data_IF_319337932274
#
_entry.id   IF_319337932274
#
_cell.length_a   1.000
_cell.length_b   1.000
_cell.length_c   1.000
_cell.angle_alpha   90.00
_cell.angle_beta   90.00
_cell.angle_gamma   90.00
#
_symmetry.space_group_name_H-M   'P 1'
#
loop_
_entity.id
_entity.type
_entity.pdbx_description
1 polymer ?
#
# COMPACT_ATOMS: atom_id res chain seq x y z
N UNK A 1 -7.27 24.64 21.65
CA UNK A 1 -7.24 24.05 20.67
C UNK A 1 -6.86 23.01 20.09
N UNK A 2 -7.74 21.79 20.59
CA UNK A 2 -7.03 20.38 20.19
C UNK A 2 -6.08 20.27 18.92
N UNK A 3 -5.01 20.12 18.62
CA UNK A 3 -4.57 20.27 17.20
C UNK A 3 -4.71 19.68 16.35
N UNK A 4 -5.51 19.80 15.12
CA UNK A 4 -6.21 19.61 14.11
C UNK A 4 -5.16 18.38 13.18
N UNK A 5 -3.81 17.40 14.00
CA UNK A 5 -3.59 16.54 14.08
C UNK A 5 -3.98 15.38 14.28
N UNK A 6 -4.31 14.36 13.28
CA UNK A 6 -4.82 13.01 13.46
C UNK A 6 -3.75 12.32 14.04
N UNK A 7 -3.98 11.25 15.31
CA UNK A 7 -2.81 10.80 16.02
C UNK A 7 -2.65 9.24 15.82
N UNK A 8 -1.60 8.79 15.62
CA UNK A 8 -1.20 7.20 15.01
C UNK A 8 -2.71 6.22 15.47
N UNK A 9 -2.68 5.97 16.97
CA UNK A 9 -3.99 5.38 17.32
C UNK A 9 -5.37 5.62 17.02
N UNK A 10 -6.00 6.97 16.15
CA UNK A 10 -6.95 7.67 15.33
C UNK A 10 -6.96 5.89 13.78
N UNK A 11 -5.77 5.93 13.75
CA UNK A 11 -5.67 5.17 12.38
C UNK A 11 -6.03 3.70 12.66
N UNK A 12 -5.70 3.40 13.90
CA UNK A 12 -5.86 2.01 13.74
C UNK A 12 -7.73 1.45 14.59
N UNK A 13 -8.14 2.78 14.95
CA UNK A 13 -9.37 2.63 15.72
C UNK A 13 -10.50 3.11 14.38
N UNK A 14 -10.25 4.39 13.44
CA UNK A 14 -11.15 4.75 12.87
C UNK A 14 -10.92 4.89 11.28
N UNK A 15 -9.47 4.26 10.72
CA UNK A 15 -9.06 4.09 9.43
C UNK A 15 -9.87 2.60 9.06
N UNK A 16 -11.30 2.75 7.81
CA UNK A 16 -11.71 2.10 7.20
C UNK A 16 -11.24 1.86 5.62
N UNK A 17 -10.57 0.44 5.27
CA UNK A 17 -9.76 0.44 4.60
C UNK A 17 -10.47 0.41 3.38
N UNK A 18 -12.20 0.05 3.40
CA UNK A 18 -12.46 -0.50 2.07
C UNK A 18 -13.41 1.39 1.47
N UNK A 19 -13.69 1.97 2.55
CA UNK A 19 -14.27 2.95 2.29
C UNK A 19 -13.01 4.19 1.77
N UNK A 20 -11.73 3.91 1.59
CA UNK A 20 -10.97 4.46 1.44
C UNK A 20 -10.54 3.81 -0.12
N UNK A 21 -10.69 2.46 -0.43
CA UNK A 21 -10.20 1.66 -1.58
C UNK A 21 -11.55 3.03 -2.65
N UNK A 22 -12.87 2.54 -1.85
CA UNK A 22 -14.13 3.22 -2.84
C UNK A 22 -13.98 4.47 -2.90
N UNK A 23 -13.68 5.27 -2.50
CA UNK A 23 -13.36 6.77 -2.57
C UNK A 23 -12.78 7.48 -3.38
N UNK A 24 -11.25 6.42 -3.00
CA UNK A 24 -10.06 7.43 -3.77
C UNK A 24 -9.45 6.47 -5.20
N UNK A 25 -9.94 4.77 -5.00
CA UNK A 25 -9.39 4.28 -6.00
C UNK A 25 -10.23 3.62 -7.18
N UNK A 26 -11.93 3.55 -6.81
CA UNK A 26 -12.41 2.60 -7.89
C UNK A 26 -12.51 2.95 -8.83
N UNK A 27 -11.93 4.06 -9.80
CA UNK A 27 -11.82 4.11 -10.70
C UNK A 27 -13.11 4.54 -12.12
N UNK A 28 -14.22 4.76 -11.06
CA UNK A 28 -15.23 4.96 -11.70
C UNK A 28 -16.03 6.11 -12.14
N UNK A 29 -17.03 6.44 -12.57
CA UNK A 29 -17.37 7.98 -13.28
C UNK A 29 -17.86 8.79 -11.88
N UNK A 30 -17.48 8.50 -10.59
CA UNK A 30 -18.55 9.12 -9.81
C UNK A 30 -16.96 10.40 -9.11
N UNK A 31 -15.79 9.53 -9.35
CA UNK A 31 -14.71 10.83 -8.71
C UNK A 31 -13.72 10.88 -9.77
N UNK A 32 -14.05 12.04 -10.68
CA UNK A 32 -13.33 12.50 -11.47
C UNK A 32 -12.44 13.00 -11.02
N UNK A 33 -11.89 13.75 -9.74
CA UNK A 33 -10.50 14.61 -9.74
C UNK A 33 -9.77 13.16 -8.87
N UNK A 34 -10.11 12.51 -8.24
CA UNK A 34 -9.21 11.49 -7.73
C UNK A 34 -8.83 10.22 -8.49
N UNK A 35 -9.69 10.27 -9.68
CA UNK A 35 -9.18 9.39 -10.87
C UNK A 35 -8.08 10.26 -11.85
N UNK A 36 -8.43 11.65 -12.05
CA UNK A 36 -7.45 12.16 -12.71
C UNK A 36 -5.58 12.17 -11.86
N UNK A 37 -6.04 12.40 -10.49
CA UNK A 37 -4.82 12.04 -9.78
C UNK A 37 -3.70 11.00 -9.96
N UNK A 38 -4.61 9.88 -9.75
CA UNK A 38 -4.38 8.44 -9.94
C UNK A 38 -4.19 8.27 -11.21
N UNK A 39 -4.72 8.55 -11.83
CA UNK A 39 -3.71 8.46 -13.56
C UNK A 39 -2.74 8.97 -14.08
N UNK A 40 -2.32 10.12 -13.33
CA UNK A 40 -1.01 11.16 -13.21
C UNK A 40 0.01 10.26 -12.15
N UNK A 41 -0.06 9.57 -11.10
CA UNK A 41 0.56 8.97 -10.45
C UNK A 41 0.72 7.50 -11.00
N UNK A 42 -0.19 6.92 -11.86
CA UNK A 42 0.23 5.23 -12.69
C UNK A 42 1.30 5.94 -13.47
N UNK A 43 1.09 6.93 -14.30
CA UNK A 43 2.29 7.63 -15.62
C UNK A 43 3.79 7.48 -14.43
N UNK A 44 3.28 8.42 -14.00
CA UNK A 44 4.66 8.86 -12.95
C UNK A 44 5.32 7.41 -12.51
N UNK A 45 4.43 6.59 -12.04
CA UNK A 45 5.48 5.08 -11.32
C UNK A 45 5.88 4.48 -12.41
N UNK A 46 4.64 4.04 -14.21
CA UNK A 46 5.51 3.55 -14.99
C UNK A 46 6.57 4.58 -15.19
N UNK A 47 6.70 5.69 -15.72
CA UNK A 47 7.97 6.22 -16.10
C UNK A 47 8.96 6.10 -15.11
N UNK A 48 9.05 6.05 -13.39
CA UNK A 48 9.98 5.50 -12.77
C UNK A 48 10.84 4.19 -12.86
N UNK A 49 9.98 3.13 -12.75
CA UNK A 49 10.29 1.74 -12.71
C UNK A 49 10.59 0.82 -13.94
N UNK A 50 9.68 1.78 -15.32
CA UNK A 50 10.12 1.06 -16.62
C UNK A 50 10.74 1.89 -17.82
N UNK A 51 11.16 3.27 -17.53
CA UNK A 51 11.43 3.96 -18.25
C UNK A 51 12.84 4.74 -17.25
N UNK A 52 12.90 4.89 -16.17
CA UNK A 52 13.96 5.64 -15.39
C UNK A 52 15.12 4.69 -15.13
N UNK A 53 14.76 3.65 -14.94
CA UNK A 53 16.08 2.49 -14.88
C UNK A 53 16.05 1.99 -13.39
N UNK A 54 15.23 2.50 -12.59
CA UNK A 54 15.06 1.96 -11.41
C UNK A 54 14.35 0.52 -10.96
N UNK A 55 15.61 -0.08 -10.67
CA UNK A 55 15.26 -1.74 -10.79
C UNK A 55 15.96 -2.40 -9.98
N UNK A 56 15.65 -3.67 -8.99
CA UNK A 56 16.61 -4.32 -7.95
C UNK A 56 15.98 -5.24 -7.56
N UNK A 57 17.03 -6.15 -6.69
CA UNK A 57 16.46 -7.43 -6.24
C UNK A 57 14.96 -7.49 -5.22
N UNK A 58 14.88 -6.38 -4.28
CA UNK A 58 14.04 -6.02 -3.01
C UNK A 58 13.72 -4.81 -2.97
N UNK A 59 12.31 -4.24 -3.21
CA UNK A 59 11.22 -2.86 -2.65
C UNK A 59 10.99 -3.04 -1.52
N UNK A 60 11.04 -1.90 -0.80
CA UNK A 60 10.35 -2.00 0.36
C UNK A 60 9.17 -0.98 0.25
N UNK A 61 7.93 -1.00 0.38
CA UNK A 61 6.84 -0.05 0.44
C UNK A 61 6.31 0.21 1.48
N UNK A 62 6.55 1.42 2.21
CA UNK A 62 6.15 2.08 3.67
C UNK A 62 5.30 3.04 3.51
N UNK A 63 3.93 2.33 4.31
CA UNK A 63 2.53 3.17 4.47
C UNK A 63 2.27 2.82 3.09
N UNK A 64 1.74 1.31 2.74
CA UNK A 64 1.58 0.29 1.34
C UNK A 64 -0.46 0.74 1.64
N UNK A 65 -1.14 1.23 2.70
CA UNK A 65 -2.56 0.95 2.83
C UNK A 65 -2.66 -0.13 2.72
N UNK A 66 -4.30 -0.06 1.85
CA UNK A 66 -4.36 -1.56 1.12
C UNK A 66 -4.88 -1.67 -0.26
N UNK A 67 -3.49 -0.98 -0.68
CA UNK A 67 -3.38 -0.89 -1.89
C UNK A 67 -2.50 -1.36 -2.96
N UNK A 68 -2.93 -1.42 -4.05
CA UNK A 68 -1.65 -2.27 -5.18
C UNK A 68 -1.30 -1.26 -5.88
N UNK A 69 -1.66 -0.12 -6.30
CA UNK A 69 -1.68 0.67 -7.42
C UNK A 69 -0.22 1.38 -7.79
N UNK A 70 0.25 1.17 -6.64
CA UNK A 70 1.61 1.77 -6.11
C UNK A 70 3.00 0.75 -7.12
N UNK A 71 3.14 -0.09 -6.80
CA UNK A 71 3.59 -1.64 -7.40
C UNK A 71 3.38 -2.03 -8.50
N UNK A 72 2.47 -1.91 -9.55
CA UNK A 72 1.83 -2.54 -10.88
C UNK A 72 3.23 -2.20 -11.67
N UNK A 73 3.61 -1.28 -11.89
CA UNK A 73 4.38 -1.04 -12.89
C UNK A 73 5.70 -1.44 -12.15
N UNK A 74 6.03 -1.23 -10.70
CA UNK A 74 7.23 -1.57 -9.88
C UNK A 74 7.79 -3.04 -10.17
N UNK A 75 6.76 -4.15 -9.65
CA UNK A 75 6.83 -5.32 -10.05
C UNK A 75 7.63 -5.89 -11.48
N UNK A 76 7.65 -4.71 -12.61
CA UNK A 76 8.38 -5.18 -13.72
C UNK A 76 10.36 -4.94 -13.14
N UNK A 77 10.46 -4.34 -12.50
CA UNK A 77 11.65 -3.97 -12.45
C UNK A 77 12.31 -4.56 -10.90
N UNK A 78 11.47 -5.03 -10.04
CA UNK A 78 11.89 -5.66 -8.78
C UNK A 78 11.48 -7.07 -8.83
N UNK A 79 12.20 -8.16 -8.12
CA UNK A 79 11.94 -9.52 -7.98
C UNK A 79 10.87 -9.93 -6.50
N UNK A 80 11.32 -9.11 -5.77
CA UNK A 80 10.26 -8.75 -4.53
C UNK A 80 10.47 -7.63 -3.65
N UNK A 81 8.91 -7.23 -3.83
CA UNK A 81 8.57 -6.39 -3.00
C UNK A 81 7.92 -6.70 -1.64
N UNK A 82 8.29 -5.99 -0.81
CA UNK A 82 7.44 -6.02 1.26
C UNK A 82 6.77 -4.77 1.16
N UNK A 83 5.13 -5.10 0.81
CA UNK A 83 4.70 -4.26 1.62
C UNK A 83 4.04 -4.26 2.97
N UNK A 84 4.35 -2.71 3.66
CA UNK A 84 4.06 -2.64 5.09
C UNK A 84 3.20 -1.45 5.62
N UNK A 85 2.94 -1.97 7.03
CA UNK A 85 1.73 -0.50 6.60
C UNK A 85 1.30 -0.57 8.43
N UNK A 86 0.88 0.25 9.05
CA UNK A 86 0.74 0.63 10.44
C UNK A 86 -0.36 -0.21 10.91
N UNK A 87 -1.52 0.26 10.18
CA UNK A 87 -2.62 -0.54 10.06
C UNK A 87 -3.21 -1.92 10.00
N UNK A 88 -3.44 -2.92 10.85
CA UNK A 88 -3.52 -3.42 10.54
C UNK A 88 -4.36 -4.49 9.74
N UNK A 89 -5.83 -3.33 10.03
CA UNK A 89 -6.96 -3.44 8.61
C UNK A 89 -6.23 -3.38 7.22
N UNK A 90 -5.35 -2.74 7.13
CA UNK A 90 -4.77 -2.55 5.81
C UNK A 90 -4.23 -3.47 5.07
N UNK A 91 -3.00 -4.00 6.03
CA UNK A 91 -2.52 -5.69 5.81
C UNK A 91 -4.00 -6.65 5.50
N UNK A 92 -4.81 -6.51 5.89
CA UNK A 92 -5.82 -7.45 6.00
C UNK A 92 -6.40 -7.56 4.74
N UNK A 93 -6.69 -6.44 4.13
CA UNK A 93 -7.25 -6.00 3.17
C UNK A 93 -6.62 -6.36 1.73
N UNK A 94 -5.40 -5.99 1.66
CA UNK A 94 -4.12 -6.50 1.36
C UNK A 94 -4.20 -7.97 0.85
N UNK A 95 -4.42 -8.51 1.94
CA UNK A 95 -3.91 -9.98 1.77
C UNK A 95 -5.20 -11.08 1.26
N UNK A 96 -6.50 -10.09 1.20
CA UNK A 96 -7.82 -10.37 0.61
C UNK A 96 -7.46 -10.56 -0.92
N UNK A 97 -7.11 -9.20 -1.14
CA UNK A 97 -6.20 -9.43 -2.41
C UNK A 97 -5.34 -9.85 -3.20
N UNK A 98 -4.35 -10.28 -2.05
CA UNK A 98 -3.41 -11.66 -2.40
C UNK A 98 -3.71 -12.51 -2.54
N UNK A 99 -4.27 -13.41 -1.54
CA UNK A 99 -4.93 -14.34 -1.81
C UNK A 99 -6.32 -14.99 -2.73
N UNK A 100 -6.89 -13.50 -3.54
CA UNK A 100 -7.76 -14.19 -4.27
C UNK A 100 -9.31 -14.00 -3.71
N UNK A 101 -9.48 -13.67 -2.29
CA UNK A 101 -10.38 -14.22 -1.31
C UNK A 101 -11.79 -13.10 -1.96
N UNK A 102 -13.36 -14.24 -1.54
CA UNK A 102 -14.17 -13.10 -2.10
C UNK A 102 -14.35 -11.97 -1.40
N UNK A 103 -14.64 -11.20 -1.97
CA UNK A 103 -14.85 -8.93 -1.56
C UNK A 103 -13.54 -8.66 -1.95
N UNK A 104 -12.58 -9.53 -2.21
CA UNK A 104 -11.46 -8.73 -2.61
C UNK A 104 -11.75 -7.65 -3.14
N UNK A 105 -11.27 -6.27 -3.17
CA UNK A 105 -11.10 -4.73 -4.10
C UNK A 105 -10.51 -5.18 -5.33
N UNK A 106 -11.60 -4.57 -6.35
CA UNK A 106 -11.32 -4.81 -7.88
C UNK A 106 -10.62 -4.01 -7.98
N UNK A 107 -9.02 -3.95 -8.46
CA UNK A 107 -8.42 -3.45 -8.93
C UNK A 107 -8.68 -3.55 -10.79
N UNK A 108 -8.88 -3.82 -11.29
CA UNK A 108 -9.22 -4.52 -13.04
C UNK A 108 -8.83 -3.23 -13.67
N UNK A 109 -9.55 -2.19 -13.28
CA UNK A 109 -9.93 -0.94 -14.39
C UNK A 109 -8.54 -0.09 -14.24
N UNK A 110 -8.04 -0.44 -12.86
CA UNK A 110 -6.18 0.57 -12.74
C UNK A 110 -5.51 -0.95 -12.69
N UNK A 111 -5.50 -2.01 -13.09
CA UNK A 111 -4.47 -2.53 -13.84
C UNK A 111 -4.30 -2.52 -15.09
N UNK A 112 -5.77 -2.37 -15.58
CA UNK A 112 -5.78 -2.31 -17.18
C UNK A 112 -5.32 -0.97 -17.86
N UNK A 113 -5.41 -0.09 -17.05
CA UNK A 113 -5.07 1.14 -17.25
C UNK A 113 -2.93 0.98 -17.16
N UNK A 114 -2.73 0.17 -16.40
CA UNK A 114 -1.13 0.28 -15.91
C UNK A 114 -0.78 -0.56 -17.63
N UNK A 115 -1.67 -1.90 -17.55
CA UNK A 115 -0.81 -2.41 -19.32
C UNK A 115 -1.36 -1.68 -20.43
N UNK A 116 -2.05 -0.93 -20.04
CA UNK A 116 -2.12 -0.11 -21.65
C UNK A 116 -0.63 1.25 -21.52
N UNK A 117 -0.88 1.81 -20.14
CA UNK A 117 0.79 2.79 -20.43
C UNK A 117 1.75 1.71 -20.70
N UNK A 118 2.27 0.13 -20.34
CA UNK A 118 3.36 -0.66 -20.61
C UNK A 118 2.97 -0.90 -22.29
N UNK A 119 1.88 -0.71 -23.23
CA UNK A 119 2.23 -0.94 -24.02
C UNK A 119 1.40 -2.22 -24.71
N UNK A 120 0.56 -2.69 -23.69
CA UNK A 120 -0.42 -4.16 -23.72
C UNK A 120 0.87 -5.41 -23.89
N UNK A 121 1.88 -5.33 -23.38
CA UNK A 121 2.65 -6.83 -23.36
C UNK A 121 2.05 -7.70 -22.81
N UNK A 122 1.60 -7.40 -21.24
CA UNK A 122 1.61 -8.82 -20.82
C UNK A 122 -0.33 -7.97 -20.40
N UNK A 123 -1.46 -8.94 -20.24
CA UNK A 123 -2.25 -8.88 -20.07
C UNK A 123 -3.08 -8.67 -18.67
N UNK A 124 -4.21 -7.74 -18.22
CA UNK A 124 -4.44 -7.44 -16.85
C UNK A 124 -3.99 -9.01 -15.60
N UNK A 125 -4.69 -9.97 -15.96
CA UNK A 125 -4.94 -11.13 -14.81
C UNK A 125 -3.20 -11.82 -14.90
N UNK A 126 -2.60 -11.75 -16.12
CA UNK A 126 -0.92 -11.66 -16.03
C UNK A 126 -0.11 -11.46 -15.20
N UNK A 127 -0.73 -9.60 -15.20
CA UNK A 127 -0.01 -8.36 -14.69
C UNK A 127 0.03 -8.92 -12.75
N UNK A 128 -1.64 -8.86 -12.64
CA UNK A 128 -1.92 -9.24 -11.39
C UNK A 128 -1.12 -10.18 -10.77
N UNK A 129 -1.43 -11.25 -11.41
CA UNK A 129 -0.80 -12.14 -10.81
C UNK A 129 0.77 -12.04 -10.77
N UNK A 130 1.76 -11.56 -11.62
CA UNK A 130 2.97 -11.40 -11.35
C UNK A 130 3.04 -10.36 -10.16
N UNK A 131 2.12 -9.51 -9.83
CA UNK A 131 2.59 -8.60 -8.68
C UNK A 131 2.00 -9.66 -7.56
N UNK A 132 0.90 -10.34 -7.12
CA UNK A 132 1.35 -11.40 -6.21
C UNK A 132 1.82 -12.41 -5.91
N UNK A 133 2.93 -12.54 -6.93
CA UNK A 133 4.19 -13.71 -6.69
C UNK A 133 4.95 -12.49 -5.92
N UNK A 134 5.26 -11.39 -6.73
CA UNK A 134 6.43 -10.49 -5.94
C UNK A 134 6.14 -9.78 -4.92
N UNK A 135 5.08 -9.20 -4.78
CA UNK A 135 4.37 -8.89 -3.00
C UNK A 135 4.67 -10.28 -1.89
N UNK A 136 5.29 -9.59 -0.88
CA UNK A 136 5.72 -10.35 0.93
C UNK A 136 4.92 -9.30 1.50
N UNK A 137 3.55 -9.89 2.48
CA UNK A 137 3.62 -8.76 3.59
C UNK A 137 4.58 -9.35 4.92
N UNK A 138 5.04 -8.25 5.50
CA UNK A 138 5.53 -8.63 6.73
C UNK A 138 4.98 -8.24 7.69
N UNK A 139 4.18 -8.59 8.68
CA UNK A 139 3.06 -8.87 9.51
C UNK A 139 4.35 -8.18 10.95
N UNK A 140 4.43 -6.36 11.28
CA UNK A 140 4.63 -5.93 11.92
C UNK A 140 3.62 -6.85 13.40
N UNK A 141 5.05 -7.20 14.32
CA UNK A 141 4.59 -8.00 15.30
C UNK A 141 4.24 -6.41 15.99
N UNK A 142 3.58 -6.40 16.95
CA UNK A 142 2.67 -5.11 17.47
C UNK A 142 4.26 -5.54 18.88
N UNK A 143 5.30 -4.57 19.01
CA UNK A 143 6.46 -4.37 19.62
C UNK A 143 5.73 -4.16 21.01
N UNK A 144 5.15 -5.71 21.75
CA UNK A 144 5.18 -5.10 23.31
C UNK A 144 6.17 -4.17 23.71
N UNK A 145 5.32 -3.08 24.24
CA UNK A 145 6.53 -2.43 24.85
C UNK A 145 6.38 -2.70 26.39
N UNK A 146 7.66 -3.40 26.36
CA UNK A 146 7.97 -3.91 27.37
C UNK A 146 8.55 -2.89 28.06
N UNK A 147 7.41 -2.34 28.97
CA UNK A 147 8.59 -0.96 29.72
C UNK A 147 9.50 -0.87 30.20
N UNK A 148 10.65 -0.08 30.02
CA UNK A 148 11.60 -0.05 30.19
C UNK A 148 12.01 0.06 32.16
N UNK A 149 12.32 -0.92 32.53
CA UNK A 149 11.92 -0.92 33.81
C UNK A 149 12.53 0.52 34.58
N UNK A 150 12.07 0.96 35.58
CA UNK A 150 11.70 2.59 35.68
C UNK A 150 13.39 2.75 36.64
N UNK A 151 13.51 3.92 36.44
CA UNK A 151 14.39 4.75 36.69
C UNK A 151 14.69 4.55 38.56
N UNK A 152 15.52 3.74 38.96
CA UNK A 152 15.23 4.05 40.58
C UNK A 152 15.72 5.27 41.11
N UNK A 153 14.80 5.90 41.28
CA UNK A 153 14.93 7.26 41.82
C UNK A 153 16.60 7.63 42.37
N UNK A 154 17.11 8.50 42.08
CA UNK A 154 17.85 9.43 43.02
C UNK A 154 17.62 9.99 44.52
N UNK A 155 18.46 9.50 45.46
CA UNK A 155 18.22 9.44 46.57
C UNK A 155 18.21 10.58 47.18
N UNK A 156 17.03 11.24 47.94
CA UNK A 156 17.07 13.05 48.73
C UNK A 156 18.42 12.72 49.50
N UNK A 157 18.72 13.85 49.10
CA UNK A 157 19.53 14.70 50.29
C UNK A 157 18.93 15.03 51.54
N UNK A 158 19.32 14.64 52.49
CA UNK A 158 18.52 15.86 53.96
C UNK A 158 19.29 16.86 53.90
#
# INVERSE_FOLDING_TARGET
MESGFTSKDTYLSHFNPRDYLENYYSFGSRHCAENEILKHLLKSLFKIFCLGGVKGDLLIDIGSGPTIYQLLSACESFREIIATDYTDQNLQELQKWLKKEPGAFDWSPVVTYVCDLEGNRIKGPEKEEKLRQAVKQEHGQPSQAQGLPGDPGCPEEQ
#
